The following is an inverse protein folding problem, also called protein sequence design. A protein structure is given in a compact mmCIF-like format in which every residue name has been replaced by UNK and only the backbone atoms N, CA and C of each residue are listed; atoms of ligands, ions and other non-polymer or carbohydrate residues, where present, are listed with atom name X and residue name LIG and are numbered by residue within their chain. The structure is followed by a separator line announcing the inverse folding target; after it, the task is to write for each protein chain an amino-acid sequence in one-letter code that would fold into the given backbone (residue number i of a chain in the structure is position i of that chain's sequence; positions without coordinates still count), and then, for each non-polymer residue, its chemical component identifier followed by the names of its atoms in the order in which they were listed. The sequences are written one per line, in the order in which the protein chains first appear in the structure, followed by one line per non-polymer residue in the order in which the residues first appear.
data_IF_709846805454
#
_entry.id   IF_709846805454
#
_cell.length_a   1.000
_cell.length_b   1.000
_cell.length_c   1.000
_cell.angle_alpha   90.00
_cell.angle_beta   90.00
_cell.angle_gamma   90.00
#
_symmetry.space_group_name_H-M   'P 1'
#
loop_
_entity.id
_entity.type
_entity.pdbx_description
1 polymer ?
#
# COMPACT_ATOMS: atom_id res chain seq x y z
N UNK A 1 19.27 15.93 26.03
CA UNK A 1 19.32 14.44 26.01
C UNK A 1 17.57 14.15 25.51
N UNK A 2 17.23 13.71 23.83
CA UNK A 2 15.88 14.01 24.11
C UNK A 2 15.27 12.50 24.30
N UNK A 3 13.82 12.28 24.74
CA UNK A 3 13.87 10.86 25.48
C UNK A 3 13.49 9.88 24.25
N UNK A 4 13.99 8.85 24.07
CA UNK A 4 13.57 7.67 23.53
C UNK A 4 12.69 7.14 23.61
N UNK A 5 11.58 7.43 22.78
CA UNK A 5 9.86 6.39 23.06
C UNK A 5 10.31 5.25 22.82
N UNK A 6 9.82 4.06 23.19
CA UNK A 6 10.15 2.65 23.53
C UNK A 6 9.64 2.12 22.00
N UNK A 7 10.45 1.13 21.31
CA UNK A 7 10.20 0.66 20.41
C UNK A 7 9.26 -0.29 20.87
N UNK A 8 7.85 -0.34 20.11
CA UNK A 8 6.52 -1.51 20.40
C UNK A 8 7.31 -2.72 20.09
N UNK A 9 6.76 -3.92 21.00
CA UNK A 9 6.90 -4.87 20.92
C UNK A 9 6.59 -5.81 19.59
N UNK A 10 7.39 -6.29 18.39
CA UNK A 10 7.28 -7.23 17.26
C UNK A 10 6.84 -8.56 17.54
N UNK A 11 5.52 -7.72 17.80
CA UNK A 11 4.21 -9.05 17.47
C UNK A 11 2.83 -8.93 17.91
N UNK A 12 1.48 -9.32 17.39
CA UNK A 12 0.52 -8.52 17.39
C UNK A 12 -0.06 -7.28 16.95
N UNK A 13 0.20 -6.80 15.57
CA UNK A 13 -0.48 -5.55 15.26
C UNK A 13 -1.47 -6.37 14.73
N UNK A 14 -2.79 -5.98 15.51
CA UNK A 14 -4.06 -6.30 14.81
C UNK A 14 -3.97 -5.42 13.58
N UNK A 15 -4.08 -6.44 12.51
CA UNK A 15 -4.31 -6.04 11.34
C UNK A 15 -5.04 -5.07 11.07
N UNK A 16 -4.87 -3.82 10.33
CA UNK A 16 -5.57 -2.88 10.20
C UNK A 16 -5.88 -3.11 8.84
N UNK A 17 -7.41 -2.61 8.80
CA UNK A 17 -7.84 -2.83 7.67
C UNK A 17 -7.70 -1.90 6.69
N UNK A 18 -7.72 -2.19 5.14
CA UNK A 18 -7.11 -1.01 4.70
C UNK A 18 -8.48 0.34 4.80
N UNK A 19 -9.44 0.30 4.96
CA UNK A 19 -10.88 1.13 5.28
C UNK A 19 -10.59 1.58 6.43
N UNK A 20 -9.40 1.32 7.73
CA UNK A 20 -9.57 1.65 9.03
C UNK A 20 -8.08 2.75 8.54
N UNK A 21 -7.47 2.25 7.64
CA UNK A 21 -6.21 2.78 7.14
C UNK A 21 -7.04 4.52 6.98
N UNK A 22 -7.52 4.03 5.82
CA UNK A 22 -8.11 5.25 4.72
C UNK A 22 -8.91 6.15 5.65
N UNK A 23 -9.58 5.72 6.53
CA UNK A 23 -10.30 6.69 7.67
C UNK A 23 -9.76 7.05 8.38
N UNK A 24 -8.41 6.75 9.08
CA UNK A 24 -7.64 7.23 9.90
C UNK A 24 -6.69 8.79 8.60
N UNK A 25 -6.36 8.34 8.02
CA UNK A 25 -5.42 9.19 7.44
C UNK A 25 -6.37 10.23 6.98
N UNK A 26 -8.14 10.09 6.66
CA UNK A 26 -8.64 11.50 5.71
C UNK A 26 -9.08 12.49 7.44
N UNK A 27 -9.01 11.29 8.29
CA UNK A 27 -8.85 12.35 9.72
C UNK A 27 -8.11 12.99 10.26
N UNK A 28 -6.98 12.71 9.98
CA UNK A 28 -5.81 13.07 10.32
C UNK A 28 -5.59 14.85 9.73
N UNK A 29 -5.66 14.58 7.91
CA UNK A 29 -6.16 15.84 7.22
C UNK A 29 -6.82 16.80 7.30
N UNK A 30 -8.13 16.21 7.73
CA UNK A 30 -9.52 16.96 8.41
C UNK A 30 -8.96 18.04 9.62
N UNK A 31 -7.95 17.13 10.55
CA UNK A 31 -7.61 17.88 11.87
C UNK A 31 -6.64 18.95 11.21
N UNK A 32 -5.84 18.55 10.95
CA UNK A 32 -4.39 19.27 10.16
C UNK A 32 -5.15 20.37 9.36
N UNK A 33 -6.34 20.68 8.37
CA UNK A 33 -6.81 21.55 7.60
C UNK A 33 -7.59 22.38 8.61
N UNK A 34 -8.28 22.33 10.00
CA UNK A 34 -8.86 23.04 11.20
C UNK A 34 -7.89 23.74 11.44
N UNK A 35 -6.76 23.27 12.13
CA UNK A 35 -5.44 23.86 12.65
C UNK A 35 -4.93 24.92 11.55
N UNK A 36 -5.08 24.56 10.26
CA UNK A 36 -4.86 25.73 9.46
C UNK A 36 -5.75 26.83 9.13
N UNK A 37 -6.80 26.46 9.09
CA UNK A 37 -7.91 27.67 8.87
C UNK A 37 -8.20 28.45 10.63
N UNK A 38 -7.56 27.78 11.66
CA UNK A 38 -7.29 28.25 12.82
C UNK A 38 -6.52 29.85 12.94
N UNK A 39 -5.24 29.35 11.98
CA UNK A 39 -3.85 30.42 11.90
C UNK A 39 -4.40 31.41 10.91
N UNK A 40 -5.81 30.63 9.79
CA UNK A 40 -5.98 32.06 8.79
C UNK A 40 -6.63 33.22 9.41
N UNK A 41 -7.62 32.48 10.10
CA UNK A 41 -8.78 33.32 10.92
C UNK A 41 -7.97 34.63 11.88
N UNK A 42 -7.25 33.86 12.51
CA UNK A 42 -6.58 34.51 13.60
C UNK A 42 -5.64 35.45 12.45
N UNK A 43 -4.64 34.82 11.87
CA UNK A 43 -3.83 36.29 11.62
C UNK A 43 -3.87 36.51 10.37
N UNK A 44 -4.42 35.70 9.14
CA UNK A 44 -4.65 35.66 7.44
C UNK A 44 -3.25 35.93 7.09
N UNK A 45 -2.21 35.65 7.87
CA UNK A 45 -0.62 36.05 7.26
C UNK A 45 -0.12 35.30 5.89
N UNK A 46 0.59 35.58 4.92
CA UNK A 46 0.95 34.88 3.62
C UNK A 46 0.90 33.18 3.64
N UNK A 47 1.83 32.56 5.23
CA UNK A 47 2.35 31.32 5.37
C UNK A 47 1.39 30.41 6.06
N UNK A 48 0.40 31.31 6.54
CA UNK A 48 -1.16 30.45 6.87
C UNK A 48 -1.93 30.21 6.06
N UNK A 49 -2.14 31.18 5.03
CA UNK A 49 -3.04 31.04 4.09
C UNK A 49 -2.24 30.23 3.06
N UNK A 50 -0.79 29.85 3.02
CA UNK A 50 -0.40 29.16 2.04
C UNK A 50 -0.64 27.56 2.85
N UNK A 51 -0.13 27.06 3.92
CA UNK A 51 -0.31 25.77 4.64
C UNK A 51 -1.79 25.33 4.90
N UNK A 52 -2.65 26.31 4.88
CA UNK A 52 -4.16 25.72 4.78
C UNK A 52 -4.52 25.56 3.48
N UNK A 53 -4.07 25.99 2.59
CA UNK A 53 -4.25 25.58 1.19
C UNK A 53 -3.09 24.91 0.31
N UNK A 54 -2.34 24.27 1.27
CA UNK A 54 -1.42 22.89 1.07
C UNK A 54 -2.69 22.05 1.74
N UNK A 55 -3.07 22.01 2.98
CA UNK A 55 -3.73 21.33 3.43
C UNK A 55 -5.29 20.63 2.60
N UNK A 56 -5.77 21.91 2.42
CA UNK A 56 -7.17 21.00 1.95
C UNK A 56 -6.66 20.99 0.29
N UNK A 57 -5.81 20.73 -0.21
CA UNK A 57 -5.21 20.22 -1.29
C UNK A 57 -4.91 18.62 -1.08
N UNK A 58 -4.44 18.16 0.12
CA UNK A 58 -4.15 17.43 0.57
C UNK A 58 -5.05 16.40 0.97
N UNK A 59 -6.03 17.06 1.55
CA UNK A 59 -7.37 16.52 1.82
C UNK A 59 -8.15 15.99 0.66
N UNK A 60 -8.30 16.95 -0.39
CA UNK A 60 -8.97 16.10 -1.45
C UNK A 60 -8.02 15.44 -2.31
N UNK A 61 -6.95 15.08 -2.28
CA UNK A 61 -5.99 14.51 -3.06
C UNK A 61 -6.03 13.06 -2.12
N UNK A 62 -6.49 12.82 -1.28
CA UNK A 62 -6.23 11.74 -0.05
C UNK A 62 -7.59 11.04 -0.49
N UNK A 63 -8.44 12.26 -0.06
CA UNK A 63 -9.81 11.54 -0.47
C UNK A 63 -10.10 10.38 -1.77
N UNK A 64 -9.05 11.44 -2.52
CA UNK A 64 -9.48 10.98 -4.59
C UNK A 64 -9.04 9.71 -4.10
N UNK A 65 -8.13 9.67 -3.57
CA UNK A 65 -6.77 8.29 -3.64
C UNK A 65 -7.32 7.12 -2.46
N UNK A 66 -8.36 7.45 -1.79
CA UNK A 66 -8.85 6.34 -1.35
C UNK A 66 -10.18 6.24 -1.86
N UNK A 67 -10.54 6.42 -3.15
CA UNK A 67 -12.01 6.39 -3.77
C UNK A 67 -12.42 4.44 -3.73
N UNK A 68 -10.93 3.84 -3.80
CA UNK A 68 -11.11 2.24 -4.32
C UNK A 68 -11.91 1.39 -2.93
N UNK A 69 -11.77 2.35 -1.71
CA UNK A 69 -11.98 1.61 -0.17
C UNK A 69 -13.34 2.74 0.40
N UNK A 70 -13.52 3.70 0.15
CA UNK A 70 -14.64 4.30 0.40
C UNK A 70 -15.64 4.44 -0.21
N UNK A 71 -16.94 4.92 0.01
CA UNK A 71 -18.49 5.84 -1.24
C UNK A 71 -18.47 6.61 -1.29
N UNK A 72 -18.35 5.90 -3.16
CA UNK A 72 -18.03 7.06 -3.88
C UNK A 72 -19.04 8.27 -3.79
N UNK A 73 -20.36 8.23 -3.40
CA UNK A 73 -21.34 9.50 -3.55
C UNK A 73 -20.77 10.61 -2.18
N UNK A 74 -19.79 9.86 -1.14
CA UNK A 74 -19.11 10.42 0.11
C UNK A 74 -18.21 11.15 -0.62
N UNK A 75 -17.17 10.28 -1.26
CA UNK A 75 -16.07 10.87 -1.72
C UNK A 75 -16.21 12.16 -2.62
N UNK A 76 -17.52 11.69 -3.19
CA UNK A 76 -17.48 13.14 -4.63
C UNK A 76 -18.22 14.53 -3.99
N UNK A 77 -19.20 14.28 -3.12
CA UNK A 77 -19.92 14.92 -2.01
C UNK A 77 -19.04 15.89 -1.05
N UNK A 78 -18.02 15.35 -0.26
CA UNK A 78 -16.86 15.76 0.19
C UNK A 78 -16.18 16.71 -0.72
N UNK A 79 -15.19 16.37 -1.52
CA UNK A 79 -14.72 17.09 -2.97
C UNK A 79 -14.80 18.19 -3.50
N UNK A 80 -16.76 18.45 -3.71
CA UNK A 80 -17.04 19.14 -4.13
C UNK A 80 -17.47 20.42 -3.33
N UNK A 81 -17.20 20.10 -1.71
CA UNK A 81 -17.32 21.09 -0.62
C UNK A 81 -15.97 21.47 -0.56
N UNK A 82 -15.23 20.82 -0.39
CA UNK A 82 -13.87 21.34 -0.39
C UNK A 82 -13.63 22.16 -1.90
N UNK A 83 -14.09 22.06 -2.68
CA UNK A 83 -13.78 23.00 -3.94
C UNK A 83 -13.88 24.40 -3.67
N UNK A 84 -14.64 24.74 -2.86
CA UNK A 84 -15.24 26.60 -2.90
C UNK A 84 -13.99 27.14 -2.08
N UNK A 85 -13.61 26.37 -0.54
CA UNK A 85 -12.98 26.82 0.22
C UNK A 85 -11.14 26.50 -0.70
N UNK A 86 -11.04 25.62 -1.17
CA UNK A 86 -10.02 25.89 -2.11
C UNK A 86 -9.84 26.90 -3.04
N UNK A 87 -10.52 27.30 -4.23
CA UNK A 87 -10.77 28.29 -5.10
C UNK A 87 -10.72 29.64 -3.87
N UNK A 88 -11.21 29.65 -2.73
CA UNK A 88 -11.19 31.01 -2.48
C UNK A 88 -9.80 31.24 -1.47
N UNK A 89 -9.49 30.18 -0.90
CA UNK A 89 -7.86 30.14 -0.37
C UNK A 89 -6.72 30.49 -2.06
N UNK A 90 -6.97 30.05 -2.61
CA UNK A 90 -6.04 30.61 -4.01
C UNK A 90 -6.01 32.23 -4.75
N UNK A 91 -7.38 32.30 -4.83
CA UNK A 91 -7.39 33.59 -4.55
C UNK A 91 -6.40 34.86 -4.07
N UNK A 92 -6.25 34.38 -2.63
CA UNK A 92 -5.68 35.46 -1.58
C UNK A 92 -4.02 34.74 -1.79
N UNK A 93 -3.78 33.52 -2.22
CA UNK A 93 -2.39 32.93 -2.13
C UNK A 93 -1.37 33.40 -3.30
N UNK A 94 -2.73 34.14 -4.69
CA UNK A 94 -2.13 34.48 -5.85
C UNK A 94 -1.31 35.97 -5.53
N UNK A 95 -2.41 36.64 -4.65
CA UNK A 95 -1.97 37.99 -4.48
C UNK A 95 -0.97 38.24 -3.45
N UNK A 96 -0.58 37.07 -2.62
CA UNK A 96 1.05 36.93 -2.31
C UNK A 96 1.92 36.25 -2.64
N UNK A 97 1.68 35.58 -3.42
CA UNK A 97 2.87 34.96 -4.40
C UNK A 97 3.46 36.04 -5.50
N UNK A 98 2.81 36.61 -6.45
CA UNK A 98 2.57 38.00 -6.80
C UNK A 98 3.55 38.78 -6.37
N UNK A 99 3.20 39.58 -4.91
CA UNK A 99 3.83 40.78 -4.03
C UNK A 99 5.31 39.78 -3.96
N UNK A 100 5.63 38.69 -3.46
CA UNK A 100 6.65 37.96 -3.38
C UNK A 100 7.93 38.37 -5.01
N UNK A 101 7.13 37.98 -6.30
CA UNK A 101 7.86 38.08 -7.27
C UNK A 101 8.16 39.79 -7.70
N UNK A 102 7.18 40.71 -7.48
CA UNK A 102 7.53 42.22 -7.44
C UNK A 102 8.29 42.20 -6.64
N UNK A 103 8.67 42.07 -5.63
CA UNK A 103 9.74 42.17 -4.39
C UNK A 103 11.43 41.93 -4.93
N UNK A 104 11.23 40.46 -4.98
CA UNK A 104 12.40 39.20 -5.71
C UNK A 104 12.57 40.29 -7.50
N UNK A 105 12.52 40.72 -8.16
CA UNK A 105 12.34 41.27 -9.31
C UNK A 105 12.64 42.65 -9.03
N UNK A 106 12.41 43.83 -7.82
CA UNK A 106 13.40 44.67 -7.42
C UNK A 106 14.25 44.64 -6.87
N UNK A 107 14.75 43.65 -6.05
CA UNK A 107 15.60 43.24 -5.48
C UNK A 107 16.98 42.63 -6.66
N UNK A 108 18.14 43.92 -6.65
CA UNK A 108 19.24 43.78 -7.42
C UNK A 108 18.78 44.92 -8.52
N UNK A 109 17.91 45.55 -9.11
CA UNK A 109 17.60 46.88 -10.06
C UNK A 109 17.42 48.23 -9.27
N UNK A 110 18.56 48.90 -9.77
CA UNK A 110 18.82 49.56 -9.76
C UNK A 110 17.54 50.85 -9.86
N UNK A 111 16.84 51.72 -8.96
CA UNK A 111 15.42 52.47 -9.08
C UNK A 111 13.85 51.84 -9.35
N UNK A 112 13.68 50.56 -9.05
CA UNK A 112 12.89 49.64 -9.38
C UNK A 112 12.11 49.96 -7.85
N UNK A 113 12.47 49.81 -7.24
CA UNK A 113 11.65 49.97 -5.43
C UNK A 113 10.65 51.09 -5.18
N UNK A 114 11.24 52.47 -5.73
CA UNK A 114 10.12 53.11 -6.06
C UNK A 114 8.80 52.52 -7.30
N UNK A 115 8.90 52.63 -8.29
CA UNK A 115 8.14 51.83 -8.90
C UNK A 115 7.16 50.70 -8.43
N UNK A 116 7.44 49.62 -7.88
CA UNK A 116 6.99 48.35 -7.11
C UNK A 116 6.48 48.85 -5.80
N UNK A 117 6.83 49.73 -5.16
CA UNK A 117 6.79 50.41 -3.61
C UNK A 117 5.01 50.88 -4.03
N UNK A 118 4.34 51.51 -4.98
CA UNK A 118 2.83 51.49 -5.05
C UNK A 118 2.04 50.46 -5.68
N UNK A 119 2.66 49.58 -6.51
CA UNK A 119 1.75 48.38 -6.74
C UNK A 119 1.65 47.76 -5.34
N UNK A 120 2.49 47.39 -4.74
CA UNK A 120 2.73 46.58 -3.54
C UNK A 120 1.53 47.15 -2.82
N UNK A 121 1.38 48.41 -2.41
CA UNK A 121 0.21 48.85 -1.59
C UNK A 121 -1.26 48.71 -2.62
N UNK A 122 -1.06 48.77 -3.77
CA UNK A 122 -2.30 48.12 -4.45
C UNK A 122 -2.83 46.60 -4.30
N UNK A 123 -1.92 45.74 -4.50
CA UNK A 123 -1.83 44.65 -4.16
C UNK A 123 -2.09 44.03 -2.15
N UNK A 124 -1.69 44.62 -1.61
CA UNK A 124 -1.67 44.76 -0.15
C UNK A 124 -3.59 45.13 -0.13
N UNK A 125 -4.27 46.22 -0.60
CA UNK A 125 -5.22 46.59 -0.38
C UNK A 125 -6.52 45.56 -1.35
N UNK A 126 -6.18 44.95 -2.26
CA UNK A 126 -7.17 43.99 -2.77
C UNK A 126 -6.49 42.48 -2.02
N UNK A 127 -5.42 42.00 -1.67
CA UNK A 127 -5.66 41.05 -0.80
C UNK A 127 -6.21 41.55 0.76
N UNK A 128 -6.17 42.59 1.49
CA UNK A 128 -7.10 42.96 2.58
C UNK A 128 -8.25 42.43 1.97
N UNK A 129 -9.25 42.69 0.94
CA UNK A 129 -10.34 42.56 0.79
C UNK A 129 -10.43 40.92 0.33
N UNK A 130 -9.67 40.57 -0.20
CA UNK A 130 -10.31 39.25 -0.80
C UNK A 130 -10.06 38.31 0.31
N UNK A 131 -8.64 38.24 1.78
CA UNK A 131 -8.66 38.32 2.88
C UNK A 131 -10.00 38.23 3.62
N UNK A 132 -10.69 39.64 3.59
CA UNK A 132 -11.82 39.52 4.14
C UNK A 132 -13.31 38.75 3.40
N UNK A 133 -13.19 38.57 2.44
CA UNK A 133 -14.03 37.74 1.86
C UNK A 133 -13.92 36.07 1.92
N UNK A 134 -12.60 36.06 2.26
CA UNK A 134 -12.10 34.19 2.45
C UNK A 134 -12.52 34.38 3.88
N UNK A 135 -12.43 35.42 5.13
CA UNK A 135 -12.79 35.35 6.07
C UNK A 135 -14.52 34.80 6.60
N UNK A 136 -15.08 36.26 5.66
CA UNK A 136 -17.13 35.63 5.47
C UNK A 136 -16.85 34.65 4.98
N UNK A 137 -16.88 33.65 3.95
CA UNK A 137 -17.02 32.38 3.43
C UNK A 137 -16.92 31.17 4.57
N UNK A 138 -15.52 31.60 5.00
CA UNK A 138 -14.95 30.56 5.81
C UNK A 138 -15.90 30.75 7.04
N UNK A 139 -16.43 31.66 7.50
CA UNK A 139 -17.27 31.63 9.01
C UNK A 139 -18.51 31.03 8.53
N UNK A 140 -19.26 30.57 7.19
CA UNK A 140 -20.53 30.27 6.77
C UNK A 140 -20.51 28.97 6.14
N UNK A 141 -19.16 28.75 5.74
CA UNK A 141 -19.08 27.96 4.96
C UNK A 141 -17.86 26.30 5.09
N UNK A 142 -17.48 26.91 6.46
CA UNK A 142 -16.16 25.64 6.93
C UNK A 142 -17.47 25.28 7.17
N UNK A 143 -17.47 23.52 6.56
CA UNK A 143 -18.32 22.42 6.73
C UNK A 143 -18.59 21.70 8.17
N UNK A 144 -19.72 21.51 8.76
CA UNK A 144 -19.82 21.21 10.11
C UNK A 144 -19.19 19.59 10.26
N UNK A 145 -19.46 19.06 8.57
CA UNK A 145 -19.09 17.93 8.69
C UNK A 145 -17.01 17.62 8.83
N UNK A 146 -16.69 18.84 8.82
CA UNK A 146 -15.15 18.58 8.66
C UNK A 146 -14.91 18.64 10.61
N UNK A 147 -15.39 19.50 11.08
CA UNK A 147 -15.34 19.18 12.29
C UNK A 147 -15.81 17.71 13.03
N UNK A 148 -17.28 17.53 12.47
CA UNK A 148 -17.56 16.25 12.60
C UNK A 148 -16.67 15.02 12.44
N UNK A 149 -15.82 15.34 11.11
CA UNK A 149 -15.14 14.35 11.07
C UNK A 149 -13.49 14.20 11.79
N UNK A 150 -13.19 15.43 12.25
CA UNK A 150 -11.98 15.34 12.79
C UNK A 150 -12.35 15.36 14.03
N UNK A 151 -13.12 15.58 14.96
CA UNK A 151 -13.42 14.66 16.45
C UNK A 151 -14.11 13.55 16.29
N UNK A 152 -14.46 12.92 15.35
CA UNK A 152 -14.89 11.38 15.02
C UNK A 152 -16.35 11.12 14.85
N UNK A 153 -17.03 12.10 15.54
CA UNK A 153 -18.29 12.00 15.15
C UNK A 153 -18.93 11.35 13.78
N UNK A 154 -18.31 12.06 12.94
CA UNK A 154 -18.75 11.56 11.43
C UNK A 154 -17.44 10.48 10.91
N UNK A 155 -18.99 9.30 10.61
CA UNK A 155 -18.14 7.81 10.16
C UNK A 155 -17.24 8.48 8.79
N UNK A 156 -16.37 7.71 8.18
CA UNK A 156 -16.49 8.20 6.89
C UNK A 156 -16.52 6.55 6.20
N UNK A 157 -17.67 6.47 5.17
CA UNK A 157 -18.15 5.37 5.25
C UNK A 157 -17.42 4.32 4.32
N UNK A 158 -17.00 3.74 4.47
CA UNK A 158 -15.87 2.17 3.88
C UNK A 158 -17.12 2.08 2.61
N UNK A 159 -16.52 1.53 1.40
CA UNK A 159 -17.52 1.19 0.46
C UNK A 159 -18.44 -0.11 0.87
N UNK A 160 -18.98 -0.11 0.75
CA UNK A 160 -20.36 -1.27 1.10
C UNK A 160 -20.36 -2.30 -0.31
N UNK A 161 -19.86 -1.78 -1.20
CA UNK A 161 -19.94 -2.96 -2.08
C UNK A 161 -19.07 -4.29 -1.95
N UNK A 162 -19.91 -5.47 -2.28
CA UNK A 162 -19.56 -6.93 -1.81
C UNK A 162 -18.55 -7.16 -2.72
N UNK A 163 -17.26 -7.36 -2.62
CA UNK A 163 -15.76 -6.83 -3.36
C UNK A 163 -14.90 -5.31 -2.97
N UNK A 164 -15.35 -4.96 -2.18
CA UNK A 164 -14.25 -3.53 -1.70
C UNK A 164 -13.05 -4.38 -0.83
N UNK A 165 -12.09 -4.21 -1.36
CA UNK A 165 -10.61 -4.88 -0.98
C UNK A 165 -10.65 -4.05 0.86
N UNK A 166 -11.24 -2.74 1.10
CA UNK A 166 -11.36 -2.10 2.64
C UNK A 166 -11.06 -2.76 3.77
N UNK A 167 -12.49 -4.16 3.81
CA UNK A 167 -12.09 -5.20 4.77
C UNK A 167 -11.09 -5.87 4.47
N UNK A 168 -9.98 -6.09 4.12
CA UNK A 168 -8.47 -6.83 4.26
C UNK A 168 -7.19 -5.98 4.32
N UNK A 169 -6.60 -6.75 5.01
CA UNK A 169 -5.61 -6.28 5.63
C UNK A 169 -4.62 -5.38 4.68
N UNK A 170 -4.31 -4.21 5.30
CA UNK A 170 -4.13 -3.05 4.47
C UNK A 170 -2.63 -3.13 4.13
N UNK A 171 -1.63 -3.79 4.03
CA UNK A 171 -0.44 -4.35 3.41
C UNK A 171 -0.70 -4.82 2.14
N UNK A 172 -1.73 -5.41 2.29
CA UNK A 172 -2.32 -6.11 0.50
C UNK A 172 -2.73 -5.25 -0.19
N UNK A 173 -3.53 -4.60 0.02
CA UNK A 173 -4.28 -3.49 -0.53
C UNK A 173 -3.53 -2.09 -0.96
N UNK A 174 -3.14 -1.39 0.09
CA UNK A 174 -2.15 0.56 -0.29
C UNK A 174 -1.60 0.31 -0.89
N UNK A 175 -0.64 -1.00 -1.34
CA UNK A 175 0.82 -0.48 -2.01
C UNK A 175 0.29 -0.35 -3.71
N UNK A 176 -1.04 -0.87 -3.92
CA UNK A 176 -1.48 -0.86 -5.40
C UNK A 176 -2.20 0.71 -5.26
N UNK A 177 -2.69 1.54 -3.94
CA UNK A 177 -3.01 3.00 -4.92
C UNK A 177 -1.77 3.76 -5.30
N UNK A 178 -0.49 3.27 -4.97
CA UNK A 178 0.67 4.03 -5.07
C UNK A 178 1.14 3.77 -6.68
N UNK A 179 0.71 2.24 -7.17
CA UNK A 179 1.33 2.09 -8.55
C UNK A 179 1.02 3.11 -9.64
N UNK A 180 -0.18 3.93 -9.60
CA UNK A 180 -0.57 4.61 -10.95
C UNK A 180 0.31 6.00 -10.49
N UNK A 181 0.74 6.50 -9.49
CA UNK A 181 1.26 7.49 -9.49
C UNK A 181 2.82 7.42 -9.36
N UNK A 182 3.51 6.31 -9.04
CA UNK A 182 4.85 5.88 -8.70
C UNK A 182 5.35 5.46 -10.38
N UNK A 183 4.34 4.88 -11.27
CA UNK A 183 4.82 4.50 -12.64
C UNK A 183 4.83 6.11 -13.64
N UNK A 184 4.02 7.04 -13.67
CA UNK A 184 4.05 8.17 -14.10
C UNK A 184 4.86 8.62 -13.97
N UNK A 185 6.11 8.90 -12.41
CA UNK A 185 7.25 9.56 -12.10
C UNK A 185 8.51 8.36 -12.60
N UNK A 186 8.20 7.16 -12.41
CA UNK A 186 9.02 6.66 -13.14
C UNK A 186 9.59 6.48 -14.66
N UNK A 187 8.35 6.79 -15.35
CA UNK A 187 8.40 6.94 -16.89
C UNK A 187 8.55 7.92 -17.39
N UNK A 188 9.11 9.41 -16.63
CA UNK A 188 9.67 10.24 -16.79
C UNK A 188 11.43 10.44 -17.16
N UNK A 189 11.55 10.07 -18.75
CA UNK A 189 13.07 9.92 -19.39
C UNK A 189 13.52 11.34 -19.29
N UNK A 190 14.83 11.25 -19.40
CA UNK A 190 15.42 12.63 -19.21
C UNK A 190 15.69 13.42 -20.44
N UNK A 191 15.41 15.02 -20.06
CA UNK A 191 14.04 15.64 -21.41
C UNK A 191 12.88 16.27 -20.40
N UNK A 192 12.62 15.73 -19.43
CA UNK A 192 11.07 16.07 -19.02
C UNK A 192 10.82 17.75 -18.72
N UNK A 193 12.00 18.48 -18.31
CA UNK A 193 11.81 19.62 -18.04
C UNK A 193 11.34 21.09 -18.87
N UNK A 194 11.01 20.34 -20.12
CA UNK A 194 10.62 21.52 -21.28
C UNK A 194 9.08 21.54 -21.42
N UNK A 195 8.38 20.51 -21.12
CA UNK A 195 6.56 20.72 -20.93
C UNK A 195 6.80 20.12 -19.30
N UNK A 196 6.33 20.24 -18.58
CA UNK A 196 6.36 19.72 -17.22
C UNK A 196 5.52 19.41 -16.35
N UNK A 197 4.16 19.99 -16.76
CA UNK A 197 2.88 20.04 -15.87
C UNK A 197 2.66 18.75 -14.99
N UNK A 198 2.21 17.75 -16.16
CA UNK A 198 1.70 16.22 -15.71
C UNK A 198 2.47 15.48 -14.92
N UNK A 199 4.00 15.71 -14.72
CA UNK A 199 5.03 15.31 -13.73
C UNK A 199 5.27 16.12 -12.71
N UNK A 200 4.55 17.24 -12.54
CA UNK A 200 4.37 17.77 -11.40
C UNK A 200 3.36 17.29 -10.47
N UNK A 201 2.50 17.24 -11.41
CA UNK A 201 1.08 16.63 -10.57
C UNK A 201 0.93 15.16 -10.19
N UNK A 202 1.91 14.23 -10.95
CA UNK A 202 1.97 13.01 -10.24
C UNK A 202 3.11 13.01 -9.69
N UNK A 203 4.30 13.78 -9.17
CA UNK A 203 4.76 13.77 -7.89
C UNK A 203 4.44 14.32 -6.79
N UNK A 204 3.79 15.39 -7.15
CA UNK A 204 2.87 15.88 -5.72
C UNK A 204 1.74 14.91 -5.30
N UNK A 205 1.17 14.02 -6.10
CA UNK A 205 0.34 12.95 -6.07
C UNK A 205 0.98 11.58 -5.35
N UNK A 206 2.42 11.41 -6.00
CA UNK A 206 3.76 9.96 -5.59
C UNK A 206 3.91 10.41 -4.06
N UNK A 207 4.07 11.68 -3.35
CA UNK A 207 3.84 12.34 -2.36
C UNK A 207 3.00 12.34 -1.72
N UNK A 208 2.17 12.91 -2.01
CA UNK A 208 1.18 12.56 -0.92
C UNK A 208 0.41 10.75 -0.36
N UNK A 209 0.84 10.55 -1.54
CA UNK A 209 0.52 8.95 -1.52
C UNK A 209 1.54 8.37 -0.50
N UNK A 210 3.12 8.35 -0.77
CA UNK A 210 3.88 7.80 -0.31
C UNK A 210 3.56 7.79 1.63
N UNK A 211 3.47 9.65 1.66
CA UNK A 211 3.25 10.09 3.06
C UNK A 211 1.98 9.53 3.69
N UNK A 212 1.12 9.42 3.07
CA UNK A 212 -0.06 9.12 3.29
C UNK A 212 -0.20 7.36 4.10
N UNK A 213 0.57 6.52 3.38
CA UNK A 213 1.38 5.16 3.75
C UNK A 213 1.95 4.34 4.49
N UNK A 214 2.79 5.59 4.28
CA UNK A 214 4.30 5.42 5.48
C UNK A 214 4.17 4.59 6.82
N UNK A 215 2.78 5.48 7.62
CA UNK A 215 2.45 4.29 8.88
C UNK A 215 2.22 2.71 8.31
N UNK A 216 2.15 2.27 7.29
CA UNK A 216 1.34 0.92 6.77
C UNK A 216 2.99 0.45 6.29
N UNK A 217 3.31 1.15 5.26
CA UNK A 217 4.16 0.56 4.37
C UNK A 217 5.96 1.01 5.14
N UNK A 218 6.12 1.70 5.66
CA UNK A 218 7.56 1.76 6.38
C UNK A 218 8.09 2.68 6.25
N UNK A 219 10.15 2.16 6.40
CA UNK A 219 10.90 3.62 5.66
C UNK A 219 10.69 3.65 4.68
N UNK A 220 10.93 2.62 3.57
CA UNK A 220 11.12 2.65 1.96
C UNK A 220 9.64 3.68 1.80
N UNK A 221 8.51 3.68 2.25
CA UNK A 221 7.29 4.84 1.72
C UNK A 221 8.31 6.41 2.16
N UNK A 222 8.31 6.71 3.45
CA UNK A 222 8.99 7.92 3.99
C UNK A 222 10.72 8.00 2.97
N UNK A 223 11.08 7.69 2.60
CA UNK A 223 11.94 7.41 1.40
C UNK A 223 11.72 8.14 0.32
N UNK A 224 10.84 7.69 -0.05
CA UNK A 224 9.73 7.79 -1.69
C UNK A 224 9.11 9.11 -1.56
N UNK A 225 8.73 9.43 -0.23
CA UNK A 225 8.38 10.96 0.11
C UNK A 225 8.89 11.91 0.09
N UNK A 226 10.23 11.30 0.44
CA UNK A 226 11.42 12.75 1.28
C UNK A 226 11.79 12.90 -0.18
N UNK A 227 12.05 12.04 -1.07
CA UNK A 227 12.59 11.89 -2.80
C UNK A 227 12.10 12.43 -3.71
N UNK A 228 10.31 12.22 -3.65
CA UNK A 228 9.62 12.97 -4.29
C UNK A 228 9.58 14.18 -3.93
N UNK A 229 9.84 14.79 -2.85
CA UNK A 229 9.07 16.40 -2.50
C UNK A 229 10.15 17.11 -3.13
N UNK A 230 11.71 16.68 -3.06
CA UNK A 230 12.64 17.46 -3.83
C UNK A 230 12.47 17.60 -4.97
N UNK A 231 11.88 16.33 -5.83
CA UNK A 231 11.18 16.65 -6.98
C UNK A 231 10.10 17.73 -7.41
N UNK A 232 9.09 17.37 -6.84
CA UNK A 232 7.94 18.25 -6.97
C UNK A 232 8.54 20.05 -6.29
N UNK A 233 9.21 20.44 -5.61
CA UNK A 233 9.59 21.53 -5.68
C UNK A 233 10.18 21.98 -6.19
N UNK A 234 11.28 21.26 -7.38
CA UNK A 234 12.22 21.52 -8.36
C UNK A 234 11.10 22.23 -9.64
N UNK A 235 9.94 20.95 -9.50
CA UNK A 235 9.07 21.39 -10.80
C UNK A 235 8.14 22.66 -10.46
N UNK A 236 7.86 22.94 -9.13
CA UNK A 236 7.27 24.18 -8.41
C UNK A 236 8.00 25.15 -9.11
N UNK A 237 9.15 25.54 -8.83
CA UNK A 237 10.05 26.26 -9.05
C UNK A 237 9.84 26.59 -11.14
N UNK A 238 10.29 25.71 -11.48
CA UNK A 238 10.16 25.42 -12.93
C UNK A 238 8.47 26.18 -13.60
N UNK A 239 7.50 25.94 -13.13
CA UNK A 239 5.68 26.29 -13.49
C UNK A 239 6.34 27.32 -12.62
N UNK A 240 6.75 27.96 -11.85
CA UNK A 240 6.46 28.99 -10.92
C UNK A 240 7.12 30.58 -12.42
N UNK A 241 8.73 30.41 -12.56
CA UNK A 241 8.90 30.79 -13.46
C UNK A 241 8.64 30.79 -15.39
N UNK A 242 7.48 29.93 -15.18
CA UNK A 242 6.26 30.09 -16.51
C UNK A 242 5.20 31.41 -15.90
N UNK A 243 4.81 31.06 -15.00
CA UNK A 243 3.84 32.52 -14.29
C UNK A 243 4.33 33.54 -14.41
N UNK A 244 5.47 33.89 -13.50
CA UNK A 244 6.41 34.85 -13.55
C UNK A 244 6.43 35.55 -15.13
N UNK A 245 6.91 35.28 -16.03
CA UNK A 245 6.79 35.15 -17.48
C UNK A 245 5.47 36.05 -18.31
N UNK A 246 4.88 35.24 -17.63
CA UNK A 246 3.14 35.41 -18.65
C UNK A 246 2.75 36.54 -17.91
N UNK A 247 3.00 36.65 -16.38
CA UNK A 247 2.84 37.75 -15.99
C UNK A 247 3.25 39.22 -16.21
N UNK A 248 4.51 38.83 -16.17
CA UNK A 248 5.57 40.21 -16.87
C UNK A 248 5.21 40.85 -18.19
N UNK A 249 4.38 39.90 -18.99
CA UNK A 249 4.03 39.96 -20.24
C UNK A 249 2.69 40.82 -19.97
N UNK A 250 1.68 40.22 -19.77
CA UNK A 250 0.56 40.65 -19.20
C UNK A 250 0.51 42.30 -18.82
N UNK A 251 1.26 42.35 -17.99
CA UNK A 251 1.67 43.50 -16.76
C UNK A 251 1.66 44.35 -17.74
N UNK A 252 3.03 44.35 -18.58
CA UNK A 252 3.65 45.21 -19.12
C UNK A 252 2.31 45.91 -20.47
N UNK A 253 1.92 44.92 -21.15
CA UNK A 253 0.62 45.25 -22.29
C UNK A 253 -0.19 45.82 -22.15
N UNK A 254 -0.72 46.05 -20.48
CA UNK A 254 -2.06 46.38 -19.98
C UNK A 254 -1.55 47.44 -19.77
N UNK A 255 -0.01 47.78 -19.56
CA UNK A 255 0.47 49.66 -19.23
C UNK A 255 0.66 49.50 -17.60
N UNK A 256 0.68 48.04 -17.13
CA UNK A 256 0.28 48.64 -15.59
C UNK A 256 2.13 48.29 -14.81
N UNK A 257 3.03 48.12 -15.13
CA UNK A 257 4.32 47.84 -15.23
C UNK A 257 5.08 48.46 -16.40
N UNK A 258 6.45 49.19 -15.98
CA UNK A 258 7.40 49.52 -17.21
C UNK A 258 8.13 48.78 -17.87
N UNK A 259 8.67 48.78 -18.80
CA UNK A 259 9.22 47.90 -19.37
C UNK A 259 11.06 47.12 -18.69
N UNK A 260 11.26 48.25 -17.89
CA UNK A 260 12.22 48.08 -17.30
C UNK A 260 11.90 46.94 -16.15
N UNK A 261 10.54 47.06 -15.82
CA UNK A 261 10.21 46.10 -14.85
C UNK A 261 10.12 44.70 -14.99
N UNK A 262 9.22 45.02 -15.76
CA UNK A 262 8.97 43.30 -16.95
C UNK A 262 10.38 42.52 -17.19
N UNK A 263 11.45 43.59 -18.06
CA UNK A 263 12.39 42.73 -17.93
C UNK A 263 13.17 42.49 -16.99
N UNK A 264 12.77 43.02 -15.34
CA UNK A 264 13.60 42.00 -14.25
C UNK A 264 12.73 40.88 -13.70
N UNK A 265 11.22 40.95 -13.83
CA UNK A 265 10.73 39.82 -13.74
C UNK A 265 10.97 38.46 -14.50
N UNK A 266 11.18 38.72 -15.84
CA UNK A 266 11.18 37.65 -16.70
C UNK A 266 13.12 37.32 -16.11
N UNK A 267 13.98 38.52 -15.78
CA UNK A 267 15.37 37.85 -15.58
C UNK A 267 15.30 36.95 -14.07
N UNK A 268 14.46 37.36 -13.18
CA UNK A 268 14.18 36.63 -11.89
C UNK A 268 13.75 35.13 -12.12
N UNK A 269 12.51 34.99 -13.77
CA UNK A 269 11.75 34.36 -13.74
C UNK A 269 13.22 32.72 -14.51
N UNK A 270 13.79 33.75 -15.23
CA UNK A 270 15.26 32.80 -16.23
C UNK A 270 15.73 32.58 -14.87
N UNK A 271 16.16 32.84 -14.16
CA UNK A 271 17.28 32.66 -12.72
C UNK A 271 16.36 31.54 -12.10
N UNK A 272 15.29 31.74 -11.75
CA UNK A 272 14.71 30.73 -11.09
C UNK A 272 14.70 28.94 -11.94
N UNK A 273 14.35 29.09 -13.22
CA UNK A 273 14.14 28.31 -13.68
C UNK A 273 15.35 27.55 -14.11
N UNK A 274 16.58 28.16 -13.99
CA UNK A 274 17.67 27.44 -14.07
C UNK A 274 18.47 27.05 -13.02
N UNK A 275 17.77 27.24 -12.03
CA UNK A 275 18.23 26.53 -10.58
C UNK A 275 16.94 25.38 -10.73
N UNK A 276 16.11 25.29 -10.82
CA UNK A 276 14.65 24.10 -10.94
C UNK A 276 15.05 23.08 -11.38
N UNK A 277 15.82 23.68 -13.16
CA UNK A 277 16.33 22.77 -13.92
C UNK A 277 17.63 21.80 -13.27
N UNK A 278 18.03 22.24 -12.78
CA UNK A 278 19.69 21.53 -12.23
C UNK A 278 18.41 20.55 -11.08
N UNK A 279 18.07 21.15 -9.93
CA UNK A 279 17.52 20.65 -8.87
C UNK A 279 16.62 19.83 -9.33
N UNK A 280 16.18 19.43 -10.21
CA UNK A 280 14.72 18.61 -10.94
C UNK A 280 15.69 16.68 -11.08
N UNK A 281 16.35 17.39 -11.77
CA UNK A 281 18.02 16.29 -12.52
C UNK A 281 18.16 15.42 -11.72
N UNK A 282 18.81 15.86 -10.57
CA UNK A 282 19.21 15.70 -9.19
C UNK A 282 18.31 14.61 -8.41
N UNK A 283 17.10 15.42 -8.35
CA UNK A 283 15.86 14.57 -7.62
C UNK A 283 15.35 13.45 -8.25
N UNK A 284 15.40 13.58 -9.78
CA UNK A 284 14.67 12.72 -10.57
C UNK A 284 15.09 11.51 -10.43
N UNK A 285 16.80 11.35 -10.56
CA UNK A 285 17.51 10.71 -10.65
C UNK A 285 17.44 9.23 -8.81
N UNK A 286 17.72 10.18 -7.84
CA UNK A 286 17.25 10.05 -6.98
C UNK A 286 15.64 9.18 -6.11
N UNK A 287 14.93 9.84 -6.90
CA UNK A 287 13.56 9.14 -6.90
C UNK A 287 13.45 8.05 -7.56
N UNK A 288 14.10 7.94 -9.06
CA UNK A 288 14.50 6.65 -9.68
C UNK A 288 15.17 5.49 -9.23
N UNK A 289 16.19 5.78 -8.11
CA UNK A 289 16.95 4.84 -7.41
C UNK A 289 16.08 4.18 -6.16
N UNK A 290 14.88 5.12 -5.56
CA UNK A 290 14.17 3.95 -4.59
C UNK A 290 13.93 3.14 -5.02
N UNK A 291 13.47 2.29 -3.41
CA UNK A 291 13.19 0.91 -3.73
C UNK A 291 11.42 0.98 -4.00
N UNK A 292 11.00 -0.27 -4.66
CA UNK A 292 9.71 -0.18 -5.61
C UNK A 292 8.83 -0.69 -3.88
N UNK A 293 8.59 0.53 -3.38
CA UNK A 293 7.13 0.00 -2.51
C UNK A 293 6.07 -0.25 -2.79
N UNK A 294 5.62 -0.21 -4.51
CA UNK A 294 4.29 -0.66 -4.73
C UNK A 294 3.90 -2.28 -4.76
N UNK A 295 5.31 -3.23 -4.44
CA UNK A 295 5.02 -4.22 -4.82
C UNK A 295 4.73 -4.66 -2.67
N UNK A 296 3.96 -5.91 -2.70
CA UNK A 296 3.09 -6.41 -1.52
C UNK A 296 4.62 -6.97 -1.04
N UNK A 297 4.66 -6.78 0.62
CA UNK A 297 5.26 -7.71 1.09
C UNK A 297 6.35 -8.40 0.69
N UNK A 298 6.87 -9.28 0.47
CA UNK A 298 7.42 -10.70 0.32
C UNK A 298 6.96 -11.77 1.25
N UNK A 299 6.91 -11.11 2.39
CA UNK A 299 6.47 -11.64 4.09
C UNK A 299 5.14 -11.65 4.03
N UNK A 300 4.35 -11.10 3.20
CA UNK A 300 2.78 -11.26 3.20
C UNK A 300 2.54 -12.03 2.15
N UNK A 301 2.98 -12.22 1.34
CA UNK A 301 2.57 -13.64 0.05
C UNK A 301 1.78 -15.04 0.87
N UNK A 302 0.73 -15.32 0.36
CA UNK A 302 -0.09 -16.60 0.65
C UNK A 302 0.97 -17.63 -0.06
N UNK A 303 1.68 -18.54 0.75
CA UNK A 303 2.19 -19.72 -0.16
C UNK A 303 1.44 -20.96 0.14
N UNK A 304 0.91 -21.27 -0.99
CA UNK A 304 -0.24 -22.75 -0.88
C UNK A 304 0.83 -24.23 -1.07
N UNK A 305 0.06 -25.15 -0.17
CA UNK A 305 0.91 -26.54 -0.47
C UNK A 305 -0.23 -27.41 -0.71
N UNK A 306 0.19 -28.69 -1.15
CA UNK A 306 -0.69 -29.69 -0.86
C UNK A 306 0.00 -30.98 -0.41
N UNK A 307 -0.53 -31.71 0.79
CA UNK A 307 0.11 -32.89 1.16
C UNK A 307 -0.77 -34.27 1.09
N UNK A 308 -0.08 -35.49 1.76
CA UNK A 308 -1.41 -36.19 1.99
C UNK A 308 -0.90 -37.38 3.79
N UNK A 309 -1.99 -37.75 4.59
CA UNK A 309 -1.60 -38.94 4.92
C UNK A 309 -2.09 -40.21 4.37
N UNK A 310 -0.94 -40.62 3.76
CA UNK A 310 -0.64 -41.43 3.10
C UNK A 310 -0.75 -42.74 3.62
N UNK A 311 -2.00 -44.09 3.86
CA UNK A 311 -2.57 -44.93 4.92
C UNK A 311 -2.66 -45.88 4.07
N UNK A 312 -2.18 -47.27 4.43
CA UNK A 312 -3.11 -48.81 4.23
C UNK A 312 -3.09 -49.53 5.96
N UNK A 313 -4.24 -50.46 5.47
CA UNK A 313 -3.91 -51.27 6.76
C UNK A 313 -3.24 -52.14 7.21
N UNK A 314 -2.73 -52.48 8.39
CA UNK A 314 -1.70 -53.34 8.61
C UNK A 314 -2.35 -54.91 8.01
N UNK A 315 -1.53 -55.70 7.50
CA UNK A 315 -2.21 -57.16 7.18
C UNK A 315 -2.56 -58.11 7.59
N UNK A 316 -1.90 -57.77 9.03
CA UNK A 316 -2.54 -59.14 9.77
C UNK A 316 -2.72 -58.49 11.13
N UNK A 317 -3.14 -57.34 11.49
CA UNK A 317 -3.95 -56.61 12.58
C UNK A 317 -5.00 -55.68 12.74
N UNK A 318 -5.20 -55.20 13.70
CA UNK A 318 -5.90 -53.84 14.19
C UNK A 318 -4.94 -53.23 13.65
N UNK A 319 -5.52 -51.48 13.18
CA UNK A 319 -5.29 -50.42 13.04
C UNK A 319 -4.69 -50.09 11.17
N UNK A 320 -4.02 -49.12 11.28
CA UNK A 320 -3.28 -48.18 9.84
C UNK A 320 -1.85 -48.07 9.98
N UNK A 321 -1.25 -48.09 9.09
CA UNK A 321 0.11 -47.57 8.74
C UNK A 321 0.18 -46.42 8.12
N UNK A 322 0.85 -45.73 8.46
CA UNK A 322 1.08 -44.04 7.38
C UNK A 322 2.48 -44.09 6.78
N UNK A 323 2.41 -42.94 6.21
CA UNK A 323 4.10 -42.70 5.19
C UNK A 323 4.31 -41.01 5.69
N UNK A 324 5.63 -41.79 6.25
CA UNK A 324 6.40 -40.52 7.06
C UNK A 324 7.67 -40.38 6.33
N UNK A 325 8.08 -39.10 6.23
CA UNK A 325 9.07 -38.53 5.21
C UNK A 325 10.49 -37.90 5.88
N UNK A 326 11.71 -38.06 5.40
CA UNK A 326 12.46 -37.46 6.44
C UNK A 326 13.26 -36.91 5.34
N UNK A 327 13.35 -35.13 5.52
CA UNK A 327 14.26 -34.47 4.91
C UNK A 327 15.32 -34.12 5.32
N UNK A 328 16.67 -34.50 4.66
CA UNK A 328 17.85 -33.97 5.01
C UNK A 328 18.04 -32.84 5.50
N UNK A 329 17.89 -31.90 4.38
CA UNK A 329 18.14 -30.10 4.51
C UNK A 329 17.22 -29.66 5.64
N UNK A 330 16.40 -30.48 6.44
CA UNK A 330 15.71 -29.91 7.52
C UNK A 330 16.21 -30.69 8.61
N UNK A 331 16.78 -31.66 8.47
CA UNK A 331 16.97 -32.28 9.96
C UNK A 331 15.41 -33.02 10.50
N UNK A 332 14.35 -33.16 9.69
CA UNK A 332 13.25 -33.86 10.70
C UNK A 332 12.37 -34.64 9.15
N UNK A 333 11.79 -35.42 10.32
CA UNK A 333 10.78 -36.04 9.90
C UNK A 333 9.13 -35.56 9.81
N UNK A 334 8.47 -36.00 8.70
CA UNK A 334 7.32 -35.08 8.27
C UNK A 334 6.54 -35.72 7.52
N UNK A 335 5.03 -35.05 7.15
CA UNK A 335 3.98 -35.29 6.54
C UNK A 335 4.91 -35.25 4.71
N UNK A 336 4.53 -36.25 3.94
CA UNK A 336 4.54 -35.83 2.46
C UNK A 336 3.69 -34.30 1.81
N UNK A 337 4.56 -33.79 1.52
CA UNK A 337 4.00 -32.50 1.17
C UNK A 337 4.45 -31.56 0.63
N UNK A 338 4.07 -30.80 -0.44
CA UNK A 338 5.30 -29.68 -1.06
C UNK A 338 4.42 -28.80 -1.66
N UNK A 339 4.84 -27.69 -2.30
CA UNK A 339 4.54 -26.19 -3.00
C UNK A 339 3.70 -26.30 -4.02
N UNK A 340 2.59 -25.69 -4.22
CA UNK A 340 1.84 -25.91 -5.40
C UNK A 340 2.67 -24.88 -6.52
N UNK A 341 2.49 -25.37 -7.92
CA UNK A 341 3.20 -24.38 -9.42
C UNK A 341 2.10 -23.33 -9.29
N UNK A 342 2.83 -22.44 -10.15
CA UNK A 342 1.43 -21.19 -10.56
C UNK A 342 0.61 -22.00 -11.46
N UNK A 343 -0.91 -21.52 -10.73
CA UNK A 343 -2.23 -21.94 -11.11
C UNK A 343 -2.35 -23.32 -11.13
N UNK A 344 -1.71 -23.91 -10.24
CA UNK A 344 -2.00 -25.69 -9.86
C UNK A 344 -2.97 -25.81 -8.74
N UNK A 345 -4.20 -26.61 -9.53
CA UNK A 345 -4.71 -26.83 -8.04
C UNK A 345 -4.43 -27.76 -6.83
N UNK A 346 -4.85 -27.38 -5.36
CA UNK A 346 -4.60 -27.79 -4.79
C UNK A 346 -4.24 -29.32 -4.79
N UNK A 347 -5.25 -30.19 -4.96
CA UNK A 347 -4.92 -31.54 -5.13
C UNK A 347 -4.32 -32.01 -6.12
N UNK A 348 -4.50 -31.48 -7.52
CA UNK A 348 -2.99 -31.90 -8.07
C UNK A 348 -1.82 -32.02 -7.43
N UNK A 349 -1.50 -30.63 -7.33
CA UNK A 349 -0.17 -30.56 -6.59
C UNK A 349 -0.44 -31.41 -5.63
N UNK A 350 -1.34 -31.89 -4.38
CA UNK A 350 -0.85 -32.75 -3.25
C UNK A 350 -0.46 -34.15 -4.01
N UNK A 351 -1.17 -34.70 -5.04
CA UNK A 351 -0.93 -35.82 -5.43
C UNK A 351 0.34 -36.00 -6.74
N UNK A 352 0.71 -34.94 -6.81
CA UNK A 352 2.21 -34.72 -7.34
C UNK A 352 3.31 -35.11 -6.67
N UNK A 353 3.17 -34.05 -5.76
CA UNK A 353 4.26 -34.02 -4.27
C UNK A 353 4.24 -35.74 -3.73
N UNK A 354 3.22 -35.89 -3.24
CA UNK A 354 2.84 -37.44 -2.99
C UNK A 354 3.60 -38.46 -3.65
N UNK A 355 3.57 -38.59 -5.10
CA UNK A 355 4.17 -39.25 -5.91
C UNK A 355 6.01 -38.72 -6.14
N UNK A 356 6.02 -37.42 -5.75
CA UNK A 356 7.51 -37.13 -6.28
C UNK A 356 8.48 -37.52 -5.00
N UNK A 357 7.60 -37.06 -3.70
CA UNK A 357 8.68 -37.28 -2.17
C UNK A 357 8.43 -39.29 -1.99
N UNK A 358 7.43 -39.36 -2.52
CA UNK A 358 7.37 -41.37 -1.68
C UNK A 358 7.44 -42.15 -2.83
N UNK A 359 6.96 -42.12 -3.80
CA UNK A 359 7.63 -42.70 -5.05
C UNK A 359 5.82 -43.87 -5.26
N UNK A 360 4.87 -43.09 -4.38
CA UNK A 360 3.34 -43.38 -4.27
C UNK A 360 2.34 -43.08 -5.49
N UNK A 361 1.82 -43.64 -5.99
CA UNK A 361 0.42 -42.96 -6.51
C UNK A 361 -0.61 -43.36 -6.03
N UNK A 362 -1.09 -42.15 -5.47
CA UNK A 362 -2.58 -42.47 -4.28
C UNK A 362 -3.74 -41.69 -5.17
N UNK A 363 -4.78 -42.76 -4.33
CA UNK A 363 -6.23 -42.12 -4.45
C UNK A 363 -6.35 -41.29 -3.44
N UNK A 364 -7.55 -40.34 -3.83
CA UNK A 364 -7.78 -39.36 -2.46
C UNK A 364 -9.17 -39.94 -1.97
N UNK A 365 -8.84 -39.48 -0.56
CA UNK A 365 -9.88 -39.95 0.48
C UNK A 365 -10.55 -38.86 1.04
N UNK A 366 -10.78 -38.73 2.19
CA UNK A 366 -11.63 -37.57 3.23
C UNK A 366 -10.22 -36.20 2.96
N UNK A 367 -10.45 -35.23 3.13
CA UNK A 367 -10.27 -34.00 3.14
C UNK A 367 -10.05 -34.06 4.51
N UNK A 368 -8.47 -33.58 5.11
CA UNK A 368 -8.23 -33.44 6.56
C UNK A 368 -8.06 -32.09 6.96
N UNK A 369 -8.23 -31.78 8.40
CA UNK A 369 -8.18 -29.86 8.47
C UNK A 369 -6.79 -29.40 8.12
N UNK A 370 -6.79 -28.13 7.28
CA UNK A 370 -5.55 -26.97 6.72
C UNK A 370 -4.75 -27.14 7.95
N UNK A 371 -3.36 -27.22 7.67
CA UNK A 371 -2.20 -26.28 8.70
C UNK A 371 -1.68 -24.99 8.12
N UNK A 372 -2.26 -24.12 9.27
CA UNK A 372 -1.33 -22.81 8.80
C UNK A 372 -0.71 -21.99 9.95
N UNK A 373 0.33 -21.68 9.23
CA UNK A 373 1.62 -20.75 9.87
C UNK A 373 2.57 -19.82 9.30
N UNK A 374 3.35 -19.06 9.85
CA UNK A 374 4.03 -18.19 9.21
C UNK A 374 5.10 -18.81 9.13
N UNK A 375 5.86 -18.81 7.65
CA UNK A 375 7.31 -19.61 7.08
C UNK A 375 8.23 -18.56 7.51
N UNK A 376 9.75 -19.32 7.72
CA UNK A 376 10.93 -18.65 7.98
C UNK A 376 11.18 -17.34 7.46
N UNK A 377 10.75 -16.85 5.73
CA UNK A 377 10.33 -15.76 5.28
C UNK A 377 9.28 -14.60 5.31
N UNK A 378 8.43 -14.89 6.33
CA UNK A 378 7.43 -14.49 7.05
C UNK A 378 6.20 -14.80 6.36
N UNK A 379 6.20 -15.89 5.49
CA UNK A 379 4.82 -15.44 4.75
C UNK A 379 3.73 -16.23 4.69
N UNK A 380 3.05 -15.91 5.36
CA UNK A 380 1.14 -17.12 5.41
C UNK A 380 1.28 -17.86 4.96
N UNK A 381 1.89 -19.43 5.08
CA UNK A 381 1.59 -20.72 4.34
C UNK A 381 0.14 -21.42 4.98
N UNK A 382 -0.17 -21.78 4.23
CA UNK A 382 -1.19 -22.99 4.20
C UNK A 382 -0.97 -24.58 3.32
N UNK A 383 -1.49 -25.36 4.46
CA UNK A 383 -1.39 -27.07 3.35
C UNK A 383 -2.90 -27.47 3.75
N UNK A 384 -3.19 -28.01 2.39
CA UNK A 384 -3.98 -28.80 3.04
C UNK A 384 -4.07 -30.42 2.55
N UNK A 385 -4.39 -31.23 3.45
CA UNK A 385 -3.89 -32.26 3.65
C UNK A 385 -5.09 -33.24 3.39
N UNK A 386 -5.07 -34.82 2.57
CA UNK A 386 -5.80 -35.67 2.39
C UNK A 386 -5.46 -36.86 2.89
N UNK A 387 -6.59 -37.67 3.86
CA UNK A 387 -6.04 -39.31 3.16
C UNK A 387 -6.33 -39.79 2.29
N UNK A 388 -5.19 -40.88 2.16
CA UNK A 388 -4.67 -41.01 1.00
C UNK A 388 -4.06 -42.83 0.73
N UNK A 389 -4.76 -43.38 -0.13
CA UNK A 389 -4.77 -44.64 0.03
C UNK A 389 -3.79 -45.17 -1.79
N UNK A 390 -2.79 -45.71 -1.41
CA UNK A 390 -1.76 -46.40 -2.46
C UNK A 390 -2.29 -46.96 -3.82
N UNK A 391 -2.39 -46.67 -4.46
CA UNK A 391 -2.89 -47.38 -5.73
C UNK A 391 -1.87 -48.58 -6.35
N UNK A 392 -1.06 -48.22 -6.65
CA UNK A 392 0.27 -48.30 -7.27
C UNK A 392 2.22 -47.47 -6.96
N UNK A 393 3.11 -48.51 -7.04
CA UNK A 393 4.51 -47.53 -7.28
C UNK A 393 4.34 -46.92 -8.71
N UNK A 394 4.59 -45.59 -8.14
CA UNK A 394 4.90 -44.50 -9.00
C UNK A 394 6.87 -44.67 -8.91
N UNK A 395 7.12 -43.53 -9.86
CA UNK A 395 8.52 -42.68 -9.80
C UNK A 395 8.65 -41.79 -9.10
N UNK A 396 9.74 -42.20 -7.71
CA UNK A 396 10.30 -40.76 -6.93
C UNK A 396 11.13 -39.72 -7.81
N UNK A 397 10.87 -38.75 -7.62
CA UNK A 397 11.59 -37.73 -7.85
C UNK A 397 12.31 -36.82 -7.38
N UNK A 398 13.65 -36.54 -7.66
CA UNK A 398 13.92 -35.41 -6.40
C UNK A 398 15.15 -35.88 -5.49
N UNK A 399 15.54 -34.79 -4.62
CA UNK A 399 16.63 -35.20 -3.94
C UNK A 399 16.01 -34.44 -2.41
N UNK A 400 15.24 -34.08 -2.61
CA UNK A 400 14.00 -32.91 -0.87
C UNK A 400 14.41 -34.33 0.18
N UNK A 401 14.01 -35.79 -0.21
CA UNK A 401 13.67 -36.37 0.79
C UNK A 401 14.54 -37.61 0.04
N UNK A 402 15.40 -38.30 1.70
CA UNK A 402 16.40 -39.46 1.59
C UNK A 402 15.71 -40.53 2.17
N UNK A 403 14.91 -40.28 2.90
CA UNK A 403 14.23 -41.81 3.54
C UNK A 403 12.51 -41.57 3.24
N UNK A 404 11.60 -43.01 3.25
CA UNK A 404 10.79 -43.06 3.48
C UNK A 404 9.71 -44.34 4.19
N UNK A 405 9.23 -44.54 5.32
CA UNK A 405 8.80 -45.10 6.48
C UNK A 405 7.55 -45.46 6.61
N UNK A 406 7.04 -46.39 6.08
CA UNK A 406 5.81 -46.74 6.53
C UNK A 406 5.82 -47.20 8.49
N UNK A 407 4.87 -46.48 8.85
CA UNK A 407 5.17 -46.53 10.69
C UNK A 407 3.12 -47.05 11.25
N UNK A 408 3.07 -47.59 11.96
CA UNK A 408 2.12 -47.96 12.77
C UNK A 408 1.61 -46.07 12.88
N UNK A 409 0.49 -45.73 13.03
CA UNK A 409 -0.06 -44.31 13.23
C UNK A 409 0.38 -43.76 14.85
N UNK A 410 0.56 -44.41 15.48
CA UNK A 410 1.08 -44.25 17.29
C UNK A 410 2.00 -43.40 17.04
N UNK A 411 2.93 -44.64 16.31
CA UNK A 411 4.46 -44.48 16.25
C UNK A 411 4.86 -43.20 15.00
N UNK A 412 4.11 -42.83 14.42
CA UNK A 412 4.30 -42.14 13.03
C UNK A 412 3.83 -40.35 14.00
N UNK A 413 3.07 -39.97 14.97
CA UNK A 413 2.97 -38.89 15.58
C UNK A 413 3.88 -38.92 16.66
N UNK A 414 4.60 -40.08 17.51
CA UNK A 414 5.51 -39.88 18.03
C UNK A 414 6.77 -39.14 17.23
N UNK A 415 7.43 -40.20 16.18
CA UNK A 415 8.12 -39.30 15.48
C UNK A 415 8.12 -38.18 14.33
N UNK A 416 7.05 -37.61 14.26
CA UNK A 416 6.99 -36.61 13.13
C UNK A 416 7.54 -35.24 14.38
N UNK A 417 8.75 -34.53 14.04
CA UNK A 417 9.00 -33.06 14.54
C UNK A 417 8.33 -32.18 14.80
N UNK A 418 6.99 -31.85 14.30
CA UNK A 418 6.53 -30.96 14.16
C UNK A 418 4.71 -30.78 14.83
N UNK A 419 4.74 -30.30 15.91
CA UNK A 419 2.98 -30.34 16.19
C UNK A 419 2.40 -30.48 14.99
N UNK A 420 2.15 -29.45 14.34
CA UNK A 420 0.79 -29.32 13.16
C UNK A 420 1.24 -30.88 12.61
N UNK A 421 2.02 -31.34 12.16
CA UNK A 421 2.05 -32.69 11.38
C UNK A 421 1.22 -33.78 12.61
N UNK A 422 1.73 -33.67 13.47
CA UNK A 422 0.97 -34.48 14.69
C UNK A 422 -0.52 -34.19 14.75
N UNK A 423 -1.00 -33.37 14.88
CA UNK A 423 -2.23 -32.54 14.73
C UNK A 423 -3.20 -32.80 13.87
N UNK A 424 -2.12 -32.96 12.22
CA UNK A 424 -2.93 -33.79 11.49
C UNK A 424 -3.03 -35.44 10.94
N UNK A 425 -2.37 -35.95 11.96
CA UNK A 425 -1.92 -37.73 12.02
C UNK A 425 -3.26 -38.01 12.86
N UNK A 426 -3.41 -36.75 14.09
CA UNK A 426 -4.35 -37.21 15.41
C UNK A 426 -6.28 -37.14 14.45
N UNK A 427 -6.24 -35.92 13.70
CA UNK A 427 -7.25 -35.57 13.06
C UNK A 427 -7.96 -36.81 12.21
N UNK A 428 -6.86 -37.67 11.39
CA UNK A 428 -7.04 -38.39 10.25
C UNK A 428 -7.09 -39.87 11.58
N UNK A 429 -6.23 -40.03 12.76
CA UNK A 429 -6.80 -41.40 13.61
C UNK A 429 -8.35 -40.77 13.54
N UNK A 430 -8.95 -39.90 14.26
CA UNK A 430 -10.30 -39.64 14.89
C UNK A 430 -11.35 -40.08 13.16
N UNK A 431 -10.75 -40.23 12.22
CA UNK A 431 -11.46 -40.65 11.15
C UNK A 431 -11.58 -42.05 10.44
N UNK A 432 -11.06 -42.76 10.70
CA UNK A 432 -10.74 -43.66 10.57
C UNK A 432 -11.16 -44.78 11.54
N UNK A 433 -11.38 -44.41 13.19
CA UNK A 433 -11.67 -45.33 14.18
C UNK A 433 -13.30 -45.67 13.53
N UNK A 434 -13.10 -47.33 13.95
CA UNK A 434 -14.68 -47.58 13.54
C UNK A 434 -15.68 -47.33 14.45
N UNK A 435 -16.62 -46.62 13.50
CA UNK A 435 -18.16 -46.43 14.09
C UNK A 435 -18.20 -47.83 13.99
N UNK A 436 -19.32 -48.37 15.08
CA UNK A 436 -20.05 -49.56 15.21
C UNK A 436 -20.69 -50.03 14.07
N UNK A 437 -20.57 -51.24 12.94
CA UNK A 437 -21.30 -51.36 11.95
C UNK A 437 -22.73 -51.59 11.83
N UNK A 438 -23.54 -50.89 11.69
CA UNK A 438 -25.18 -51.58 11.16
C UNK A 438 -25.22 -52.97 10.48
N UNK A 439 -25.20 -53.79 11.13
CA UNK A 439 -26.17 -54.66 10.18
C UNK A 439 -25.83 -55.75 9.38
N UNK A 440 -25.10 -56.43 9.15
CA UNK A 440 -24.96 -57.74 8.14
C UNK A 440 -26.06 -57.20 6.43
N UNK A 441 -25.02 -58.13 5.59
CA UNK A 441 -25.47 -58.62 4.51
C UNK A 441 -23.91 -59.73 3.90
N UNK A 442 -23.96 -60.62 3.21
CA UNK A 442 -23.16 -61.71 2.99
C UNK A 442 -22.54 -61.57 2.48
N UNK A 443 -21.05 -62.09 2.38
CA UNK A 443 -19.53 -61.90 1.78
C UNK A 443 -20.06 -63.08 0.56
N UNK A 444 -18.97 -62.25 -0.62
CA UNK A 444 -18.68 -62.84 -1.31
C UNK A 444 -16.68 -63.41 -1.33
N UNK A 445 -16.53 -64.41 -1.09
CA UNK A 445 -15.06 -65.05 -1.06
C UNK A 445 -14.78 -64.92 -2.18
N UNK A 446 -13.43 -64.52 -2.30
CA UNK A 446 -11.98 -64.86 -3.63
C UNK A 446 -10.91 -65.24 -2.81
N UNK A 447 -10.95 -66.47 -3.57
CA UNK A 447 -9.29 -67.21 -2.81
C UNK A 447 -8.14 -66.72 -2.93
N UNK A 448 -7.44 -67.06 -1.64
CA UNK A 448 -5.58 -66.69 -1.99
C UNK A 448 -5.32 -68.09 -2.90
N UNK A 449 -4.54 -67.23 -3.64
CA UNK A 449 -3.37 -67.94 -4.47
C UNK A 449 -1.77 -67.81 -3.76
N UNK A 450 -1.31 -68.98 -3.18
CA UNK A 450 -0.09 -68.95 -3.02
C UNK A 450 0.89 -69.00 -4.05
N UNK A 451 2.24 -68.58 -4.45
CA UNK A 451 2.91 -69.01 -5.15
C UNK A 451 4.31 -69.07 -4.49
N UNK A 452 5.21 -69.83 -4.08
CA UNK A 452 6.45 -69.47 -3.34
C UNK A 452 7.43 -69.74 -4.84
N UNK A 453 8.24 -68.96 -4.99
CA UNK A 453 9.58 -69.01 -5.89
C UNK A 453 10.60 -68.02 -5.45
#
# INVERSE_FOLDING_TARGET
MTPTMPTPPQNAMAAISAGTVATDVVRADARGLLDCLDRVLASGAPEAVHLCRVAVRRLRTDVRMFRPLLDRRWVSDRRRDLDGMHRALATVRHLDVRADHLRAAAAGSEGLDDEVGPLLQDHARIRSDALAALRATLATDVPSWLRALADGTLAVPVDPAPGSDAHLDAPLVVPALLRRPWRHVREARRGVLDDSEELRVWSRRCRYAAEALTPVLGPPAAALAASTTVLHVALGEANEAVEIRGEACSLHQAGLVSGRLAKAMRRHADQLQDGARRGAVDALATVLAAEDVTRTPASMQTSRAGGGVVWRPVPEGDGVEVVVVHRPRKGDWSLPKGRLRSGEAVAAGARREIEEETGLVCSFGASLPPVRYVDRRGRRKEVQFWAMQPLRLGRRVGHEVDEVRWLPLDRAIDLVDKRRDREVLTAFGATTSPRRPLTTGPSCRVPVLSVRG
#
